data_IF_527511210421
#
_entry.id   IF_527511210421
#
_cell.length_a   1.000
_cell.length_b   1.000
_cell.length_c   1.000
_cell.angle_alpha   90.00
_cell.angle_beta   90.00
_cell.angle_gamma   90.00
#
_symmetry.space_group_name_H-M   'P 1'
#
loop_
_entity.id
_entity.type
_entity.pdbx_description
1 polymer ?
#
# COMPACT_ATOMS: atom_id res chain seq x y z
N UNK A 1 16.66 -6.90 -1.22
CA UNK A 1 15.57 -5.94 -2.30
C UNK A 1 15.81 -6.58 -3.64
N UNK A 2 14.74 -6.80 -4.41
CA UNK A 2 14.44 -7.14 -5.42
C UNK A 2 14.45 -6.37 -6.84
N UNK A 3 13.30 -5.07 -6.21
CA UNK A 3 12.82 -4.16 -7.06
C UNK A 3 12.41 -2.75 -6.27
N UNK A 4 12.73 -1.72 -6.91
CA UNK A 4 12.15 -0.46 -6.27
C UNK A 4 11.22 0.29 -7.21
N UNK A 5 10.52 1.21 -6.54
CA UNK A 5 9.58 2.05 -7.45
C UNK A 5 9.95 3.47 -6.41
N UNK A 6 9.59 4.70 -7.27
CA UNK A 6 9.98 5.67 -7.03
C UNK A 6 8.75 6.65 -7.37
N UNK A 7 8.33 7.42 -6.94
CA UNK A 7 7.22 8.17 -7.08
C UNK A 7 7.77 9.64 -6.65
N UNK A 8 7.45 11.31 -6.96
CA UNK A 8 7.54 12.52 -6.71
C UNK A 8 8.37 12.83 -4.81
N UNK A 9 7.95 12.05 -4.38
CA UNK A 9 8.84 12.10 -3.03
C UNK A 9 8.76 11.27 -1.89
N UNK A 10 8.47 10.02 -2.87
CA UNK A 10 8.49 8.72 -1.58
C UNK A 10 8.51 7.42 -2.54
N UNK A 11 9.20 6.12 -1.73
CA UNK A 11 9.96 5.31 -3.01
C UNK A 11 9.30 4.29 -1.93
N UNK A 12 8.94 2.88 -3.08
CA UNK A 12 8.62 1.84 -2.38
C UNK A 12 10.00 0.57 -2.59
N UNK A 13 9.75 -0.28 -1.78
CA UNK A 13 10.88 -1.32 -2.16
C UNK A 13 10.29 -2.72 -1.41
N UNK A 14 10.59 -3.53 -2.81
CA UNK A 14 10.21 -5.07 -2.85
C UNK A 14 11.35 -5.80 -2.48
N UNK A 15 11.01 -6.88 -1.44
CA UNK A 15 12.12 -7.99 -0.64
C UNK A 15 11.63 -9.05 -1.82
N UNK A 16 12.51 -9.49 -1.89
CA UNK A 16 12.93 -11.40 -2.54
C UNK A 16 11.81 -12.26 -1.82
N UNK A 17 11.29 -11.61 -0.15
CA UNK A 17 10.42 -12.66 -0.02
C UNK A 17 8.97 -12.38 -0.26
N UNK A 18 8.59 -11.16 -0.89
CA UNK A 18 7.41 -11.16 -1.60
C UNK A 18 6.84 -9.38 0.20
N UNK A 19 7.91 -9.19 0.31
CA UNK A 19 7.53 -8.00 1.47
C UNK A 19 7.74 -6.68 0.87
N UNK A 20 6.49 -5.44 1.45
CA UNK A 20 6.84 -3.95 0.31
C UNK A 20 7.43 -3.23 1.82
N UNK A 21 8.07 -2.41 1.75
CA UNK A 21 8.06 -1.47 2.69
C UNK A 21 8.14 -0.17 1.84
N UNK A 22 7.93 0.76 2.50
CA UNK A 22 7.79 2.45 1.87
C UNK A 22 8.75 3.49 2.62
N UNK A 23 9.26 4.36 2.10
CA UNK A 23 9.67 5.71 2.96
C UNK A 23 9.69 6.65 1.80
N UNK A 24 9.96 8.30 2.46
CA UNK A 24 9.90 9.09 1.89
C UNK A 24 8.70 10.10 2.64
N UNK A 25 7.84 11.01 1.79
CA UNK A 25 7.01 11.63 2.04
C UNK A 25 5.23 10.93 2.61
N UNK A 26 5.29 11.35 3.36
CA UNK A 26 3.45 10.63 4.22
C UNK A 26 1.90 11.68 4.16
N UNK A 27 2.54 12.98 3.84
CA UNK A 27 1.53 13.42 3.65
C UNK A 27 -0.33 13.46 3.13
N UNK A 28 0.12 12.55 2.05
CA UNK A 28 -1.14 12.09 1.33
C UNK A 28 -1.71 10.58 1.29
N UNK A 29 -0.97 9.71 1.96
CA UNK A 29 -0.99 8.46 2.67
C UNK A 29 -0.41 7.75 1.41
N UNK A 30 0.39 8.09 0.50
CA UNK A 30 0.91 6.92 -0.25
C UNK A 30 2.33 6.42 0.54
N UNK A 31 2.25 6.01 1.24
CA UNK A 31 2.91 5.39 1.36
C UNK A 31 2.26 3.98 2.66
N UNK A 32 1.25 4.13 2.44
CA UNK A 32 0.24 3.17 2.44
C UNK A 32 0.40 2.42 4.57
N UNK A 33 1.22 2.95 5.10
CA UNK A 33 1.21 2.46 6.94
C UNK A 33 -0.15 3.04 7.61
N UNK A 34 -0.95 2.94 6.91
CA UNK A 34 -2.47 3.34 7.84
C UNK A 34 -1.74 4.84 8.82
N UNK A 35 -3.00 5.28 9.66
CA UNK A 35 -2.87 6.70 10.66
C UNK A 35 -2.27 6.22 11.62
N UNK A 36 -0.84 5.26 11.69
CA UNK A 36 -0.11 5.18 12.62
C UNK A 36 1.37 5.81 12.07
N UNK A 37 1.32 6.87 11.25
CA UNK A 37 2.63 7.03 11.34
C UNK A 37 2.67 8.73 12.02
N UNK A 38 1.65 9.20 12.95
CA UNK A 38 1.42 10.47 13.55
C UNK A 38 1.28 11.64 12.48
N UNK A 39 1.81 12.60 13.23
CA UNK A 39 2.19 14.10 12.61
C UNK A 39 3.86 13.87 11.67
N UNK A 40 4.16 12.43 11.55
CA UNK A 40 5.28 12.70 10.48
C UNK A 40 4.79 12.92 9.42
N UNK A 41 5.42 14.13 8.70
CA UNK A 41 5.87 14.80 7.59
C UNK A 41 6.50 13.42 6.64
N UNK A 42 7.43 12.78 6.84
CA UNK A 42 8.22 11.73 6.33
C UNK A 42 8.93 10.84 7.00
N UNK A 43 8.60 9.54 6.54
CA UNK A 43 9.70 8.63 7.19
C UNK A 43 11.02 8.45 6.09
N UNK A 44 12.08 8.32 7.24
CA UNK A 44 13.26 8.52 6.91
C UNK A 44 13.98 7.00 7.12
N UNK A 45 13.62 6.08 7.23
CA UNK A 45 13.36 4.72 7.10
C UNK A 45 12.36 3.79 6.83
N UNK A 46 12.75 3.18 5.72
CA UNK A 46 12.07 2.14 4.94
C UNK A 46 10.94 1.18 5.99
N UNK A 47 9.41 1.53 6.26
CA UNK A 47 8.77 0.81 6.61
C UNK A 47 7.68 -0.33 6.58
N UNK A 48 7.76 -0.85 6.78
CA UNK A 48 6.92 -2.29 6.33
C UNK A 48 5.11 -1.87 6.26
N UNK A 49 4.67 -2.22 4.97
CA UNK A 49 3.95 -2.43 4.47
C UNK A 49 2.54 -3.13 5.09
N UNK A 50 2.12 -3.55 6.58
CA UNK A 50 1.66 -4.53 7.09
C UNK A 50 0.55 -5.08 6.64
N UNK A 51 -0.29 -4.16 5.52
CA UNK A 51 -1.39 -4.82 4.95
C UNK A 51 -1.25 -5.63 3.51
N UNK A 52 0.45 -5.58 2.91
CA UNK A 52 0.41 -6.15 2.03
C UNK A 52 1.03 -7.59 2.87
N UNK A 53 1.57 -8.01 4.18
CA UNK A 53 1.91 -9.01 4.04
C UNK A 53 1.36 -10.77 3.94
N UNK A 54 -0.22 -10.50 4.11
CA UNK A 54 -0.82 -11.40 3.60
C UNK A 54 -0.63 -12.27 2.33
N UNK A 55 -0.12 -11.11 1.44
CA UNK A 55 0.14 -11.56 0.01
C UNK A 55 1.60 -11.20 -0.26
N UNK A 56 1.82 -12.66 -1.50
CA UNK A 56 3.40 -12.22 -1.88
C UNK A 56 3.40 -11.40 -2.83
N UNK A 57 4.27 -10.53 -3.50
CA UNK A 57 3.97 -9.15 -3.44
C UNK A 57 5.09 -9.54 -4.51
N UNK A 58 5.11 -9.33 -6.23
CA UNK A 58 5.30 -9.30 -7.06
C UNK A 58 6.15 -8.57 -7.60
N UNK A 59 5.33 -7.19 -8.10
CA UNK A 59 5.52 -6.01 -8.47
C UNK A 59 4.85 -5.16 -7.49
N UNK A 60 6.24 -4.39 -8.10
CA UNK A 60 5.28 -2.71 -7.45
C UNK A 60 5.54 -1.41 -8.48
N UNK A 61 5.12 -0.37 -8.40
CA UNK A 61 4.97 0.70 -9.43
C UNK A 61 4.18 1.84 -8.42
N UNK A 62 4.84 3.15 -8.70
CA UNK A 62 4.84 4.16 -8.42
C UNK A 62 4.25 5.54 -9.41
N UNK A 63 3.59 6.22 -8.91
CA UNK A 63 3.03 7.74 -9.89
C UNK A 63 3.40 8.70 -9.00
N UNK A 64 3.16 9.61 -9.28
CA UNK A 64 3.49 10.75 -8.35
C UNK A 64 2.89 11.18 -7.06
N UNK A 65 1.80 10.69 -6.58
CA UNK A 65 1.39 10.29 -5.50
C UNK A 65 0.33 9.22 -5.03
N UNK A 66 0.87 8.31 -6.23
CA UNK A 66 -0.15 6.95 -5.93
C UNK A 66 0.44 5.61 -5.76
N UNK A 67 0.59 4.22 -5.90
CA UNK A 67 1.25 3.30 -5.64
C UNK A 67 0.17 2.15 -5.90
N UNK A 68 0.72 1.52 -6.75
CA UNK A 68 0.67 0.21 -7.18
C UNK A 68 1.59 -1.06 -6.98
N UNK A 69 0.54 -2.34 -6.04
CA UNK A 69 1.39 -3.98 -6.41
C UNK A 69 0.51 -4.89 -6.45
N UNK A 70 1.51 -5.80 -6.97
CA UNK A 70 0.58 -6.87 -8.19
C UNK A 70 1.02 -8.05 -7.11
N UNK A 71 0.35 -9.11 -6.42
CA UNK A 71 0.98 -10.34 -5.92
C UNK A 71 1.32 -11.11 -7.38
N UNK A 72 1.78 -12.54 -6.99
CA UNK A 72 2.25 -13.32 -7.61
C UNK A 72 1.17 -14.11 -7.78
N UNK A 73 0.00 -14.12 -7.18
CA UNK A 73 -1.61 -14.73 -7.44
C UNK A 73 -2.76 -13.55 -8.52
N UNK A 74 -1.92 -12.89 -8.63
CA UNK A 74 -2.54 -11.95 -9.84
C UNK A 74 -3.55 -10.85 -9.64
N UNK A 75 -3.03 -10.86 -7.96
CA UNK A 75 -4.31 -9.73 -7.12
C UNK A 75 -3.32 -8.18 -7.35
N UNK A 76 -4.62 -7.51 -7.75
CA UNK A 76 -3.89 -5.73 -8.01
C UNK A 76 -4.11 -4.91 -6.67
N UNK A 77 -3.52 -3.91 -5.98
CA UNK A 77 -3.09 -3.00 -4.67
C UNK A 77 -2.85 -2.09 -5.78
N UNK A 78 -3.54 -0.97 -5.07
CA UNK A 78 -3.44 0.26 -5.37
C UNK A 78 -4.27 1.10 -3.86
N UNK A 79 -3.20 2.24 -3.91
CA UNK A 79 -3.35 3.30 -3.00
C UNK A 79 -2.51 4.51 -2.61
N UNK A 80 -2.72 5.67 -1.87
CA UNK A 80 -2.30 7.20 -2.07
C UNK A 80 -3.64 7.88 -2.37
N UNK A 81 -2.90 9.21 -3.29
CA UNK A 81 -3.98 10.03 -3.69
C UNK A 81 -4.12 10.32 -4.91
N UNK A 82 -5.51 9.02 -5.57
CA UNK A 82 -6.47 8.90 -6.33
C UNK A 82 -7.00 10.21 -6.91
N UNK A 83 -6.47 10.70 -7.96
CA UNK A 83 -7.79 11.13 -8.76
C UNK A 83 -8.54 10.17 -9.39
N UNK A 84 -9.81 10.31 -8.86
CA UNK A 84 -10.95 9.72 -9.36
C UNK A 84 -11.22 9.04 -10.96
N UNK A 85 -10.81 8.86 -11.90
CA UNK A 85 -11.56 8.65 -12.52
C UNK A 85 -11.69 7.50 -12.97
N UNK A 86 -13.05 6.47 -13.10
CA UNK A 86 -14.03 5.43 -13.13
C UNK A 86 -12.98 4.42 -12.16
N UNK A 87 -14.08 4.32 -11.42
CA UNK A 87 -13.87 2.71 -10.48
C UNK A 87 -13.55 1.79 -11.54
N UNK A 88 -11.92 0.77 -11.56
CA UNK A 88 -11.98 -0.19 -11.80
C UNK A 88 -13.11 -1.33 -10.72
N UNK A 89 -13.02 -2.25 -10.94
CA UNK A 89 -14.53 -3.50 -10.09
C UNK A 89 -13.31 -3.78 -9.71
N UNK A 90 -14.29 -4.57 -7.86
CA UNK A 90 -13.28 -5.19 -7.21
C UNK A 90 -12.38 -4.51 -6.09
N UNK A 91 -11.75 -3.06 -5.96
CA UNK A 91 -11.59 -2.51 -4.99
C UNK A 91 -11.87 -3.29 -3.49
N UNK A 92 -11.70 -4.30 -2.70
CA UNK A 92 -11.93 -4.65 -1.57
C UNK A 92 -11.78 -3.57 -0.41
N UNK A 93 -13.29 -3.03 0.26
CA UNK A 93 -13.72 -2.22 0.84
C UNK A 93 -13.05 -2.49 2.27
N UNK A 94 -11.59 -1.46 2.09
CA UNK A 94 -11.14 -1.77 3.66
C UNK A 94 -11.45 0.00 4.37
N UNK A 95 -11.82 0.76 3.75
CA UNK A 95 -11.92 1.89 4.60
C UNK A 95 -13.27 1.83 5.34
N UNK A 96 -14.11 0.84 6.12
CA UNK A 96 -14.74 1.14 6.54
C UNK A 96 -15.08 -0.55 7.60
N UNK A 97 -14.84 -0.52 8.10
CA UNK A 97 -15.20 -1.10 9.55
C UNK A 97 -14.58 -1.32 10.59
N UNK A 98 -14.14 -0.33 11.72
CA UNK A 98 -13.57 -0.82 13.12
C UNK A 98 -15.01 -0.82 13.59
N UNK A 99 -14.63 -2.10 14.27
CA UNK A 99 -16.32 -2.57 15.19
C UNK A 99 -16.61 -3.64 14.93
N UNK A 100 -16.60 -4.91 15.73
CA UNK A 100 -18.18 -5.75 16.09
C UNK A 100 -17.94 -7.42 15.26
N UNK A 101 -17.23 -8.17 16.38
CA UNK A 101 -17.95 -9.50 16.63
C UNK A 101 -18.05 -10.04 15.68
N UNK A 102 -17.77 -11.06 14.63
CA UNK A 102 -18.52 -12.62 14.45
C UNK A 102 -20.14 -12.41 13.28
N UNK A 103 -19.77 -12.97 12.59
CA UNK A 103 -20.50 -14.08 11.98
C UNK A 103 -20.03 -14.62 10.56
N UNK A 104 -19.85 -15.95 11.08
CA UNK A 104 -20.11 -17.27 10.19
C UNK A 104 -21.11 -17.08 8.80
N UNK A 105 -20.09 -18.39 7.96
CA UNK A 105 -20.92 -18.80 6.68
C UNK A 105 -22.12 -18.93 6.60
N UNK A 106 -23.01 -18.79 6.40
CA UNK A 106 -24.24 -19.19 5.01
C UNK A 106 -24.43 -18.42 4.12
#
# INVERSE_FOLDING_TARGET
IVSLACGEAHTLLLSGYGDVFACGRSREGQLGLGSGTGLELAVRSPRAIEALRPWHIARVACGSKHCVAVSSEGKAFEWGMLLSLEKVADSAKWANRRGGLGRDFQ
#
